data_IF_089463544047
#
_entry.id   IF_089463544047
#
_cell.length_a   1.000
_cell.length_b   1.000
_cell.length_c   1.000
_cell.angle_alpha   90.00
_cell.angle_beta   90.00
_cell.angle_gamma   90.00
#
_symmetry.space_group_name_H-M   'P 1'
#
loop_
_entity.id
_entity.type
_entity.pdbx_description
1 polymer ?
#
# COMPACT_ATOMS: atom_id res chain seq x y z
N UNK A 1 50.05 -13.59 -56.19
CA UNK A 1 49.91 -13.98 -54.51
C UNK A 1 49.56 -13.42 -53.55
N UNK A 2 48.05 -13.47 -53.32
CA UNK A 2 47.91 -14.40 -52.28
C UNK A 2 47.95 -13.29 -51.03
N UNK A 3 46.74 -13.33 -50.11
CA UNK A 3 46.16 -13.48 -48.88
C UNK A 3 46.86 -13.67 -47.98
N UNK A 4 46.53 -12.78 -46.60
CA UNK A 4 45.34 -12.46 -45.77
C UNK A 4 45.50 -11.24 -44.76
N UNK A 5 44.68 -10.88 -44.33
CA UNK A 5 43.86 -10.80 -43.03
C UNK A 5 44.51 -9.77 -42.00
N UNK A 6 43.43 -9.23 -40.89
CA UNK A 6 44.29 -9.37 -39.79
C UNK A 6 43.51 -7.50 -39.68
N UNK A 7 42.19 -7.49 -39.29
CA UNK A 7 41.10 -7.61 -37.90
C UNK A 7 40.75 -5.54 -36.60
N UNK A 8 39.87 -5.44 -37.75
CA UNK A 8 38.64 -4.42 -37.82
C UNK A 8 38.52 -4.95 -36.33
N UNK A 9 39.07 -3.95 -35.36
CA UNK A 9 38.37 -4.06 -33.43
C UNK A 9 37.50 -2.68 -33.77
N UNK A 10 36.03 -3.52 -34.19
CA UNK A 10 34.82 -2.73 -33.87
C UNK A 10 34.13 -2.97 -32.43
N UNK A 11 34.85 -1.34 -32.10
CA UNK A 11 34.10 -1.33 -30.21
C UNK A 11 32.84 -1.67 -30.07
N UNK A 12 32.15 -2.49 -29.73
CA UNK A 12 30.34 -2.55 -29.93
C UNK A 12 30.14 -1.93 -28.50
N UNK A 13 29.90 -0.54 -29.18
CA UNK A 13 29.05 0.36 -28.18
C UNK A 13 27.36 -0.44 -27.63
N UNK A 14 27.37 -0.93 -26.70
CA UNK A 14 26.20 -1.26 -26.15
C UNK A 14 25.45 -0.54 -25.57
N UNK A 15 24.07 -0.07 -26.71
CA UNK A 15 23.45 0.73 -26.32
C UNK A 15 22.65 0.02 -25.76
N UNK A 16 22.42 0.62 -24.57
CA UNK A 16 21.79 0.07 -23.87
C UNK A 16 20.50 0.65 -23.76
N UNK A 17 19.75 -0.27 -24.74
CA UNK A 17 18.30 0.41 -25.23
C UNK A 17 17.13 0.05 -23.66
N UNK A 18 17.43 1.39 -22.97
CA UNK A 18 16.36 1.26 -21.79
C UNK A 18 15.54 0.94 -22.48
N UNK A 19 14.86 -0.31 -22.14
CA UNK A 19 13.21 -0.89 -22.03
C UNK A 19 12.33 0.81 -21.66
N UNK A 20 11.08 1.09 -22.15
CA UNK A 20 10.55 2.00 -21.76
C UNK A 20 9.87 1.39 -20.48
N UNK A 21 10.77 1.91 -19.49
CA UNK A 21 10.15 1.81 -17.80
C UNK A 21 8.98 1.98 -17.58
N UNK A 22 8.03 0.98 -17.35
CA UNK A 22 6.67 0.99 -16.73
C UNK A 22 6.45 2.24 -16.08
N UNK A 23 5.56 3.49 -16.44
CA UNK A 23 5.31 4.80 -15.58
C UNK A 23 5.13 4.35 -14.22
N UNK A 24 6.07 4.84 -13.54
CA UNK A 24 6.04 4.74 -11.77
C UNK A 24 4.57 4.48 -11.31
N UNK A 25 4.35 3.31 -10.27
CA UNK A 25 3.24 3.37 -10.09
C UNK A 25 1.98 4.29 -9.26
N UNK A 26 3.74 5.52 -8.67
CA UNK A 26 2.68 7.09 -7.98
C UNK A 26 3.64 7.94 -8.92
N UNK A 27 2.99 8.64 -9.20
CA UNK A 27 3.39 10.76 -9.58
C UNK A 27 3.57 11.36 -8.54
N UNK A 28 4.83 12.26 -7.79
CA UNK A 28 4.39 13.05 -7.10
C UNK A 28 5.04 14.40 -7.79
N UNK A 29 4.24 15.18 -7.22
CA UNK A 29 3.81 16.63 -7.87
C UNK A 29 3.36 17.96 -6.83
N UNK A 30 3.91 18.60 -6.63
CA UNK A 30 3.58 19.86 -5.85
C UNK A 30 3.38 19.64 -4.35
N UNK A 31 4.29 18.72 -3.95
CA UNK A 31 4.56 18.26 -2.25
C UNK A 31 3.20 16.86 -2.04
N UNK A 32 2.94 16.12 -3.58
CA UNK A 32 1.70 15.54 -3.12
C UNK A 32 1.78 14.31 -4.12
N UNK A 33 0.54 12.98 -3.76
CA UNK A 33 0.69 11.92 -4.62
C UNK A 33 -1.01 11.78 -4.74
N UNK A 34 -1.46 11.57 -5.76
CA UNK A 34 -2.70 11.41 -5.85
C UNK A 34 -3.12 9.87 -6.29
N UNK A 35 -3.87 9.43 -6.06
CA UNK A 35 -4.21 8.18 -6.46
C UNK A 35 -5.95 7.71 -6.07
N UNK A 36 -6.36 6.48 -6.88
CA UNK A 36 -8.02 5.99 -6.76
C UNK A 36 -8.05 4.45 -5.87
N UNK A 37 -8.37 4.27 -4.75
CA UNK A 37 -8.58 3.31 -4.19
C UNK A 37 -9.88 2.49 -5.10
N UNK A 38 -9.68 1.41 -5.11
CA UNK A 38 -11.17 0.40 -5.38
C UNK A 38 -11.55 -0.23 -4.16
N UNK A 39 -12.51 0.26 -3.70
CA UNK A 39 -13.35 -0.32 -2.21
C UNK A 39 -14.10 -1.96 -2.14
N UNK A 40 -14.01 -2.57 -3.65
CA UNK A 40 -14.13 -4.10 -3.55
C UNK A 40 -13.33 -4.50 -3.21
N UNK A 41 -11.79 -4.11 -3.68
CA UNK A 41 -10.36 -4.47 -2.80
C UNK A 41 -10.35 -3.84 -1.53
N UNK A 42 -10.57 -2.98 -0.75
CA UNK A 42 -10.14 -2.70 0.14
C UNK A 42 -11.27 -1.94 0.87
N UNK A 43 -11.29 -2.41 1.94
CA UNK A 43 -12.49 -1.88 3.11
C UNK A 43 -11.83 -0.76 3.75
N UNK A 44 -13.17 0.18 2.96
CA UNK A 44 -12.71 1.51 3.96
C UNK A 44 -12.23 1.58 5.44
N UNK A 45 -12.44 1.32 6.28
CA UNK A 45 -11.84 0.88 7.80
C UNK A 45 -10.32 0.28 7.75
N UNK A 46 -9.90 -0.38 6.96
CA UNK A 46 -8.72 -1.19 6.78
C UNK A 46 -7.62 0.58 5.54
N UNK A 47 -8.28 1.63 5.17
CA UNK A 47 -7.92 2.38 4.52
C UNK A 47 -7.81 3.40 5.57
N UNK A 48 -8.65 4.00 6.68
CA UNK A 48 -8.89 4.40 7.36
C UNK A 48 -7.32 4.31 8.17
N UNK A 49 -7.34 2.82 8.79
CA UNK A 49 -5.97 2.49 9.78
C UNK A 49 -4.34 2.45 9.22
N UNK A 50 -4.67 2.55 7.76
CA UNK A 50 -3.36 2.47 7.44
C UNK A 50 -3.26 4.33 7.55
N UNK A 51 -3.89 4.89 7.01
CA UNK A 51 -3.94 6.61 7.11
C UNK A 51 -3.44 7.07 8.60
N UNK A 52 -4.08 6.54 9.35
CA UNK A 52 -4.08 6.79 10.77
C UNK A 52 -2.59 6.58 11.25
N UNK A 53 -1.99 4.84 10.90
CA UNK A 53 -0.38 4.81 10.51
C UNK A 53 0.17 5.48 9.98
N UNK A 54 0.11 6.08 9.13
CA UNK A 54 1.52 7.41 8.51
C UNK A 54 0.75 8.53 8.79
N UNK A 55 0.17 8.69 9.42
CA UNK A 55 -0.44 10.61 10.25
C UNK A 55 1.10 11.73 10.11
N UNK A 56 2.23 10.44 10.73
CA UNK A 56 3.88 10.98 11.33
C UNK A 56 4.42 11.21 9.93
N UNK A 57 3.92 10.69 9.02
CA UNK A 57 4.65 10.90 7.60
C UNK A 57 4.30 11.57 6.43
N UNK A 58 2.75 11.52 6.37
CA UNK A 58 1.85 12.20 5.53
C UNK A 58 0.93 12.73 5.67
N UNK A 59 0.39 13.08 5.55
CA UNK A 59 -1.54 13.18 5.38
C UNK A 59 -2.01 12.86 4.30
N UNK A 60 -2.84 11.81 4.62
CA UNK A 60 -4.15 11.33 3.61
C UNK A 60 -5.42 11.73 3.72
N UNK A 61 -5.58 12.63 2.62
CA UNK A 61 -7.12 12.96 2.65
C UNK A 61 -7.64 12.47 1.51
N UNK A 62 -8.85 11.25 2.56
CA UNK A 62 -9.81 10.48 1.67
C UNK A 62 -11.02 12.03 1.42
N UNK A 63 -10.93 11.75 -0.03
CA UNK A 63 -12.14 12.11 -1.06
C UNK A 63 -14.04 11.53 -0.32
N UNK A 64 -14.58 12.10 -1.33
CA UNK A 64 -16.23 11.19 -1.00
C UNK A 64 -16.12 10.26 -1.95
N UNK A 65 -16.57 9.14 -2.11
CA UNK A 65 -16.60 7.91 -2.75
C UNK A 65 -17.50 8.34 -3.85
N UNK A 66 -16.98 7.52 -5.23
CA UNK A 66 -17.86 7.84 -6.27
C UNK A 66 -17.98 6.21 -6.38
N UNK A 67 -18.98 5.60 -6.19
CA UNK A 67 -19.56 4.32 -6.19
C UNK A 67 -18.12 3.36 -5.53
N UNK A 68 -17.41 2.78 -6.13
CA UNK A 68 -16.64 1.65 -5.90
C UNK A 68 -14.88 2.66 -5.77
N UNK A 69 -14.88 3.69 -6.47
CA UNK A 69 -13.84 4.37 -6.11
C UNK A 69 -13.60 5.91 -5.01
N UNK A 70 -12.51 5.48 -4.48
CA UNK A 70 -12.22 6.54 -3.30
C UNK A 70 -10.88 7.20 -3.91
N UNK A 71 -10.95 8.64 -4.11
CA UNK A 71 -10.07 9.13 -4.39
C UNK A 71 -8.92 9.52 -2.83
N UNK A 72 -7.91 9.65 -3.24
CA UNK A 72 -6.86 9.54 -2.15
C UNK A 72 -5.67 10.43 -2.24
N UNK A 73 -5.87 11.28 -1.52
CA UNK A 73 -4.35 12.37 -1.83
C UNK A 73 -3.35 12.52 -0.78
N UNK A 74 -2.04 11.98 -0.87
CA UNK A 74 -0.92 12.09 0.32
C UNK A 74 -0.57 13.10 -0.05
N UNK A 75 -0.51 14.13 1.39
CA UNK A 75 0.12 15.75 1.20
C UNK A 75 1.46 15.42 1.97
N UNK A 76 2.68 15.65 1.56
CA UNK A 76 4.12 15.13 2.68
C UNK A 76 4.25 17.16 2.76
N UNK A 77 4.91 16.73 3.71
CA UNK A 77 6.06 18.30 4.65
C UNK A 77 6.98 18.78 2.92
N UNK A 78 7.05 20.34 3.42
CA UNK A 78 7.73 21.13 2.05
C UNK A 78 9.37 20.58 2.08
N UNK A 79 9.77 19.66 3.40
CA UNK A 79 10.91 19.04 3.36
C UNK A 79 11.36 17.92 2.69
N UNK A 80 10.27 17.22 2.49
CA UNK A 80 10.10 15.87 1.62
C UNK A 80 10.60 15.78 0.57
N UNK A 81 11.32 15.27 -0.30
CA UNK A 81 11.80 14.58 -1.56
C UNK A 81 11.27 13.97 -2.26
N UNK A 82 11.22 13.60 -3.51
CA UNK A 82 10.09 12.70 -4.36
C UNK A 82 10.18 11.08 -4.25
N UNK A 83 11.81 10.88 -4.02
CA UNK A 83 12.07 9.40 -3.56
C UNK A 83 11.30 9.29 -2.05
N UNK A 84 11.59 9.99 -1.46
CA UNK A 84 10.85 9.37 -0.01
C UNK A 84 9.37 9.67 0.23
N UNK A 85 8.99 10.57 -0.63
CA UNK A 85 7.18 10.64 -0.91
C UNK A 85 6.89 9.13 -1.04
N UNK A 86 7.53 8.77 -2.45
CA UNK A 86 7.33 7.51 -3.54
C UNK A 86 7.36 6.41 -2.81
N UNK A 87 8.50 6.50 -1.71
CA UNK A 87 8.55 4.95 -0.50
C UNK A 87 7.94 5.28 0.11
N UNK A 88 6.99 6.40 0.76
CA UNK A 88 6.22 6.05 1.26
C UNK A 88 4.44 5.93 1.15
N UNK A 89 4.72 6.27 -0.02
CA UNK A 89 3.58 5.57 -0.29
C UNK A 89 3.40 4.45 -0.94
N UNK A 90 4.88 3.44 -1.44
CA UNK A 90 4.85 2.45 -1.42
C UNK A 90 4.62 1.40 -0.16
N UNK A 91 5.36 1.85 0.80
CA UNK A 91 4.82 1.21 1.93
C UNK A 91 3.39 1.90 2.72
N UNK A 92 2.52 2.97 2.35
CA UNK A 92 1.14 2.82 2.73
C UNK A 92 0.38 1.52 1.92
N UNK A 93 0.92 1.41 1.05
CA UNK A 93 0.27 0.57 0.22
C UNK A 93 0.30 -1.30 0.77
N UNK A 94 1.52 -1.42 1.50
CA UNK A 94 1.94 -2.48 1.81
C UNK A 94 0.98 -2.11 3.10
N UNK A 95 1.16 -1.69 4.34
CA UNK A 95 0.39 -1.59 5.31
C UNK A 95 -1.55 -1.63 5.01
N UNK A 96 -1.75 -1.12 3.84
CA UNK A 96 -3.44 -1.30 3.71
C UNK A 96 -3.56 -2.42 3.51
N UNK A 97 -2.86 -3.76 2.70
CA UNK A 97 -2.75 -5.02 2.82
C UNK A 97 -2.87 -5.56 3.64
N UNK A 98 -1.91 -5.33 4.59
CA UNK A 98 -1.80 -6.24 6.08
C UNK A 98 -3.22 -5.49 6.93
N UNK A 99 -3.65 -4.44 6.58
CA UNK A 99 -5.15 -3.97 7.55
C UNK A 99 -5.88 -4.57 6.62
N UNK A 100 -6.05 -4.59 5.42
CA UNK A 100 -7.26 -5.52 4.87
C UNK A 100 -7.43 -6.50 5.11
N UNK A 101 -6.32 -7.76 5.33
CA UNK A 101 -6.03 -8.88 5.59
C UNK A 101 -6.58 -9.30 7.17
N UNK A 102 -6.49 -7.89 8.25
CA UNK A 102 -6.49 -8.17 9.41
C UNK A 102 -8.19 -7.55 9.45
N UNK A 103 -8.79 -6.74 8.65
CA UNK A 103 -10.23 -7.14 8.67
C UNK A 103 -10.72 -8.22 8.13
N UNK A 104 -10.08 -9.13 6.90
CA UNK A 104 -10.88 -10.24 6.48
C UNK A 104 -10.46 -11.21 8.01
N UNK A 105 -9.67 -11.27 8.26
CA UNK A 105 -9.66 -12.69 9.47
C UNK A 105 -10.29 -12.13 10.50
N UNK A 106 -10.18 -10.72 11.05
CA UNK A 106 -10.96 -10.17 11.71
C UNK A 106 -12.58 -10.51 12.20
N UNK A 107 -13.27 -10.45 10.48
CA UNK A 107 -14.49 -11.03 10.30
C UNK A 107 -14.51 -12.47 10.20
N UNK A 108 -14.08 -13.21 9.61
CA UNK A 108 -14.00 -15.01 9.32
C UNK A 108 -13.87 -15.40 10.94
N UNK A 109 -13.23 -14.58 12.21
CA UNK A 109 -12.85 -15.44 13.19
C UNK A 109 -13.63 -14.88 14.30
N UNK A 110 -15.16 -13.96 14.05
CA UNK A 110 -15.41 -13.30 14.68
C UNK A 110 -16.99 -14.07 15.40
N UNK A 111 -17.37 -14.79 14.72
CA UNK A 111 -18.20 -16.05 15.31
C UNK A 111 -17.61 -17.23 16.36
N UNK A 112 -16.24 -17.58 16.17
CA UNK A 112 -15.24 -18.63 16.90
C UNK A 112 -14.71 -17.48 17.96
N UNK A 113 -14.49 -16.45 18.03
CA UNK A 113 -13.97 -15.40 19.04
C UNK A 113 -15.12 -15.17 19.94
N UNK A 114 -16.83 -15.19 19.76
CA UNK A 114 -17.95 -15.19 19.94
C UNK A 114 -18.35 -15.85 21.31
N UNK A 115 -18.15 -17.69 20.04
CA UNK A 115 -18.05 -18.44 20.86
C UNK A 115 -17.26 -18.97 22.23
N UNK A 116 -16.16 -18.43 22.03
CA UNK A 116 -15.00 -18.82 23.19
C UNK A 116 -15.02 -17.58 24.15
N UNK A 117 -15.53 -16.04 24.23
CA UNK A 117 -15.94 -15.56 25.38
C UNK A 117 -17.28 -15.87 25.83
N UNK A 118 -18.40 -16.70 25.16
CA UNK A 118 -19.75 -17.15 25.49
C UNK A 118 -19.17 -17.94 26.71
N UNK A 119 -18.30 -19.17 26.31
CA UNK A 119 -18.00 -20.49 26.81
C UNK A 119 -16.91 -20.06 28.13
N UNK A 120 -15.84 -18.96 27.90
CA UNK A 120 -15.33 -18.90 28.90
C UNK A 120 -16.34 -17.72 30.27
N UNK A 121 -17.15 -17.14 29.79
CA UNK A 121 -18.23 -16.65 30.93
C UNK A 121 -19.50 -17.32 31.31
N UNK A 122 -19.61 -18.46 30.64
CA UNK A 122 -20.87 -19.40 30.98
C UNK A 122 -20.27 -20.52 31.73
N UNK A 123 -18.60 -20.25 32.53
CA UNK A 123 -18.05 -21.37 33.66
C UNK A 123 -17.50 -20.34 35.02
N UNK A 124 -17.98 -19.28 34.73
CA UNK A 124 -17.90 -18.39 36.00
C UNK A 124 -19.45 -18.14 36.90
N UNK A 125 -19.54 -18.58 37.67
CA UNK A 125 -21.04 -18.12 38.38
C UNK A 125 -21.09 -16.52 38.88
N UNK A 126 -21.61 -16.14 37.55
CA UNK A 126 -22.04 -14.95 37.71
C UNK A 126 -23.09 -14.82 38.40
N UNK A 127 -23.28 -15.32 39.64
CA UNK A 127 -24.55 -15.44 40.66
C UNK A 127 -24.12 -15.38 41.65
N UNK A 128 -23.55 -14.63 42.84
CA UNK A 128 -23.87 -14.52 44.04
C UNK A 128 -24.91 -13.61 44.58
N UNK A 129 -26.15 -13.66 44.44
CA UNK A 129 -26.76 -12.90 44.93
C UNK A 129 -26.70 -12.92 46.59
N UNK A 130 -27.07 -12.18 47.51
CA UNK A 130 -27.12 -11.88 48.63
C UNK A 130 -28.72 -10.72 48.25
#
# INVERSE_FOLDING_TARGET
>A
MSRLSGSDGIGSRHVTTKEPEAPPPFIFRDGAIQTVLDLRVYRLTAIQKSAYRFAERCTAVLGSPEADRLPVRFVFGPTIIEQDALETARLFFQELLDQELREQVGDETRALRALIIAQAFSRTDLIRQD
#
